data_IF_046781371759
#
_entry.id   IF_046781371759
#
_cell.length_a   1.000
_cell.length_b   1.000
_cell.length_c   1.000
_cell.angle_alpha   90.00
_cell.angle_beta   90.00
_cell.angle_gamma   90.00
#
_symmetry.space_group_name_H-M   'P 1'
#
loop_
_entity.id
_entity.type
_entity.pdbx_description
1 polymer ?
#
# COMPACT_ATOMS: atom_id res chain seq x y z
N UNK A 1 27.89 26.14 -34.49
CA UNK A 1 26.97 26.62 -33.78
C UNK A 1 27.51 25.99 -32.47
N UNK A 2 27.64 25.78 -31.39
CA UNK A 2 28.14 24.92 -30.75
C UNK A 2 26.76 25.06 -29.56
N UNK A 3 26.27 23.63 -29.84
CA UNK A 3 25.22 23.44 -28.96
C UNK A 3 25.60 23.59 -27.70
N UNK A 4 25.18 24.52 -26.29
CA UNK A 4 26.23 24.15 -25.55
C UNK A 4 24.82 22.94 -24.71
N UNK A 5 25.82 21.93 -24.35
CA UNK A 5 24.98 21.32 -22.90
C UNK A 5 24.29 22.08 -22.00
N UNK A 6 22.43 21.29 -22.05
CA UNK A 6 22.13 22.07 -20.93
C UNK A 6 22.22 21.16 -19.72
N UNK A 7 22.58 21.65 -18.56
CA UNK A 7 22.09 20.87 -17.53
C UNK A 7 21.05 21.62 -16.89
N UNK A 8 19.81 20.72 -15.99
CA UNK A 8 19.39 20.92 -15.54
C UNK A 8 19.15 20.50 -13.83
N UNK A 9 19.33 21.60 -13.17
CA UNK A 9 19.57 20.96 -11.80
C UNK A 9 17.98 21.10 -10.80
N UNK A 10 17.39 19.88 -10.14
CA UNK A 10 16.23 20.39 -9.42
C UNK A 10 16.49 20.21 -8.18
N UNK A 11 16.90 20.57 -7.05
CA UNK A 11 16.77 20.88 -5.70
C UNK A 11 15.61 20.61 -4.68
N UNK A 12 15.30 19.53 -4.34
CA UNK A 12 14.08 19.17 -3.45
C UNK A 12 14.43 18.80 -1.50
N UNK A 13 13.56 19.54 -0.99
CA UNK A 13 13.91 20.01 0.05
C UNK A 13 12.91 19.62 0.89
N UNK A 14 11.54 18.97 0.38
CA UNK A 14 10.37 19.01 0.69
C UNK A 14 9.49 17.37 0.50
N UNK A 15 8.31 17.20 1.44
CA UNK A 15 7.87 15.88 1.27
C UNK A 15 6.99 16.05 -0.10
N UNK A 16 6.72 15.26 -1.39
CA UNK A 16 6.14 15.13 -1.95
C UNK A 16 5.75 13.62 -1.99
N UNK A 17 4.26 13.32 -1.77
CA UNK A 17 3.60 12.35 -1.51
C UNK A 17 2.73 11.89 -2.66
N UNK A 18 1.91 10.80 -3.17
CA UNK A 18 1.30 10.53 -4.22
C UNK A 18 -0.29 10.87 -3.23
N UNK A 19 -0.99 11.68 -4.22
CA UNK A 19 -2.31 12.38 -3.01
C UNK A 19 -3.60 10.87 -3.43
N UNK A 20 -3.17 10.23 -4.67
CA UNK A 20 -4.15 9.44 -5.35
C UNK A 20 -4.99 8.53 -4.93
N UNK A 21 -5.92 8.65 -5.71
CA UNK A 21 -7.07 7.41 -5.79
C UNK A 21 -6.18 6.30 -6.16
N UNK A 22 -6.35 4.72 -5.76
CA UNK A 22 -6.31 3.78 -6.16
C UNK A 22 -5.88 3.25 -7.83
N UNK A 23 -5.26 4.36 -8.54
CA UNK A 23 -4.80 3.85 -9.97
C UNK A 23 -2.86 3.63 -9.69
N UNK A 24 -2.55 2.53 -10.43
CA UNK A 24 -1.16 2.20 -9.77
C UNK A 24 -0.48 3.19 -10.48
N UNK A 25 -0.59 4.32 -11.47
CA UNK A 25 -0.34 5.12 -11.97
C UNK A 25 0.37 6.47 -11.37
N UNK A 26 -0.40 6.41 -10.08
CA UNK A 26 -0.33 7.65 -9.37
C UNK A 26 0.86 7.59 -8.56
N UNK A 27 1.93 8.54 -9.13
CA UNK A 27 3.17 8.78 -8.52
C UNK A 27 3.44 9.57 -7.71
N UNK A 28 4.21 9.91 -6.91
CA UNK A 28 4.30 11.44 -6.23
C UNK A 28 5.14 12.61 -7.09
N UNK A 29 6.17 11.56 -7.94
CA UNK A 29 6.67 12.59 -8.62
C UNK A 29 7.27 12.13 -10.52
N UNK A 30 6.87 12.72 -10.88
CA UNK A 30 6.88 12.14 -12.22
C UNK A 30 7.73 13.19 -13.26
N UNK A 31 8.88 12.43 -13.93
CA UNK A 31 9.94 13.71 -14.65
C UNK A 31 9.48 13.09 -16.61
N UNK A 32 8.98 13.88 -17.15
CA UNK A 32 8.72 13.60 -18.28
C UNK A 32 9.94 13.43 -19.38
N UNK A 33 9.61 12.79 -20.60
CA UNK A 33 10.72 13.03 -21.59
C UNK A 33 10.56 14.04 -22.95
N UNK A 34 9.58 15.42 -22.49
CA UNK A 34 9.60 16.06 -23.41
C UNK A 34 10.81 17.38 -23.57
N UNK A 35 12.16 16.68 -23.26
CA UNK A 35 13.03 17.73 -23.22
C UNK A 35 13.86 17.78 -24.20
N UNK A 36 14.78 18.78 -24.37
CA UNK A 36 15.54 19.40 -25.61
C UNK A 36 16.44 18.04 -25.56
N UNK A 37 17.13 17.45 -27.00
CA UNK A 37 18.21 16.71 -26.79
C UNK A 37 19.44 17.36 -25.84
N UNK A 38 20.16 15.82 -25.28
CA UNK A 38 21.38 16.60 -24.64
C UNK A 38 21.11 17.37 -23.31
N UNK A 39 20.02 17.35 -22.91
CA UNK A 39 19.35 17.87 -21.67
C UNK A 39 20.76 16.85 -20.66
N UNK A 40 20.98 17.32 -19.02
CA UNK A 40 21.36 16.38 -18.61
C UNK A 40 20.52 17.09 -17.10
N UNK A 41 20.15 15.67 -16.73
CA UNK A 41 19.28 15.99 -15.71
C UNK A 41 19.59 15.35 -14.28
N UNK A 42 19.43 16.20 -12.96
CA UNK A 42 20.23 15.94 -11.73
C UNK A 42 18.90 16.41 -11.49
N UNK A 43 18.93 15.49 -9.84
CA UNK A 43 17.87 15.92 -9.13
C UNK A 43 18.91 15.55 -7.64
N UNK A 44 18.95 16.77 -6.73
CA UNK A 44 19.52 16.96 -5.65
C UNK A 44 18.60 16.83 -4.53
N UNK A 45 18.72 15.69 -3.99
CA UNK A 45 17.71 15.64 -2.81
C UNK A 45 18.55 16.14 -1.46
N UNK A 46 17.88 16.82 -0.93
CA UNK A 46 18.40 17.12 0.74
C UNK A 46 17.61 16.66 1.64
N UNK A 47 19.06 16.81 2.62
CA UNK A 47 18.33 16.49 4.33
C UNK A 47 16.91 16.11 4.14
N UNK A 48 16.10 16.65 3.98
CA UNK A 48 14.24 16.97 4.42
C UNK A 48 13.39 16.33 3.30
N UNK A 49 14.35 16.23 2.39
CA UNK A 49 13.68 15.79 1.02
C UNK A 49 12.95 14.01 1.13
N UNK A 50 11.54 14.09 0.60
CA UNK A 50 11.31 12.41 0.70
C UNK A 50 9.89 12.74 0.09
N UNK A 51 10.34 11.66 -1.13
CA UNK A 51 9.40 11.02 -2.17
C UNK A 51 9.01 9.75 -1.70
N UNK A 52 7.67 9.84 -1.56
CA UNK A 52 6.93 8.42 -1.10
C UNK A 52 6.08 8.22 -1.74
N UNK A 53 5.78 7.40 -2.21
CA UNK A 53 4.22 6.76 -3.05
C UNK A 53 3.17 6.17 -1.62
N UNK A 54 2.17 6.42 -1.80
CA UNK A 54 0.77 6.15 -1.24
C UNK A 54 0.38 4.63 -0.52
N UNK A 55 0.63 4.02 0.84
CA UNK A 55 0.48 2.39 1.01
C UNK A 55 -0.88 2.11 0.34
N UNK A 56 -1.01 0.84 0.30
CA UNK A 56 -2.34 -0.19 -0.42
C UNK A 56 -2.92 -0.20 0.42
N UNK A 57 -4.39 -0.24 0.46
CA UNK A 57 -5.31 -0.62 1.96
C UNK A 57 -5.15 -2.34 2.26
N UNK A 58 -5.17 -2.47 3.09
CA UNK A 58 -5.37 -3.88 3.78
C UNK A 58 -6.83 -4.56 2.95
N UNK A 59 -6.97 -5.90 3.11
CA UNK A 59 -8.52 -6.46 2.29
C UNK A 59 -9.25 -7.01 3.57
N UNK A 60 -10.25 -7.20 3.83
CA UNK A 60 -11.16 -7.49 4.51
C UNK A 60 -11.32 -8.65 4.76
N UNK A 61 -11.38 -9.20 5.91
CA UNK A 61 -11.79 -10.44 6.34
C UNK A 61 -12.72 -11.53 5.72
N UNK A 62 -12.57 -12.58 5.23
CA UNK A 62 -13.78 -13.34 4.68
C UNK A 62 -15.12 -13.43 6.01
N UNK A 63 -16.39 -14.16 5.94
CA UNK A 63 -17.27 -14.26 6.89
C UNK A 63 -17.05 -15.67 6.67
N UNK A 64 -17.39 -15.50 8.15
CA UNK A 64 -17.99 -17.22 8.70
C UNK A 64 -19.49 -17.39 8.45
N UNK A 65 -19.75 -18.93 8.28
CA UNK A 65 -20.96 -19.26 8.23
C UNK A 65 -21.59 -20.61 8.63
N UNK A 66 -22.66 -20.47 8.86
CA UNK A 66 -23.27 -21.54 9.49
C UNK A 66 -23.76 -22.79 9.18
N UNK A 67 -23.42 -23.24 7.80
CA UNK A 67 -23.91 -24.46 7.56
C UNK A 67 -22.77 -24.79 5.71
N UNK A 68 -21.98 -23.65 5.07
CA UNK A 68 -21.02 -23.52 4.06
C UNK A 68 -20.17 -23.30 4.66
N UNK A 69 -18.74 -23.55 3.65
CA UNK A 69 -17.77 -23.12 3.79
C UNK A 69 -17.45 -21.87 3.91
N UNK A 70 -17.03 -20.93 5.10
CA UNK A 70 -16.46 -19.23 4.72
C UNK A 70 -16.51 -19.03 4.13
N UNK A 71 -16.23 -17.62 3.84
CA UNK A 71 -16.19 -17.12 2.83
C UNK A 71 -14.70 -16.65 2.44
N UNK A 72 -13.93 -16.39 1.28
CA UNK A 72 -12.47 -16.05 1.60
C UNK A 72 -12.57 -14.53 1.47
N UNK A 73 -11.80 -14.01 2.07
CA UNK A 73 -10.94 -12.73 2.49
C UNK A 73 -10.85 -12.05 0.93
N UNK A 74 -10.62 -11.18 1.46
CA UNK A 74 -10.52 -10.11 0.42
C UNK A 74 -8.78 -10.08 -0.15
N UNK A 75 -8.42 -9.29 -1.06
CA UNK A 75 -6.95 -8.86 -1.43
C UNK A 75 -6.31 -7.58 -0.76
N UNK A 76 -5.56 -7.50 -0.56
CA UNK A 76 -5.36 -5.56 0.03
C UNK A 76 -4.85 -5.01 -1.58
N UNK A 77 -5.16 -3.71 -0.95
CA UNK A 77 -4.64 -2.62 -2.25
C UNK A 77 -3.34 -2.81 -2.84
N UNK A 78 -3.10 -2.06 -3.65
CA UNK A 78 -1.71 -1.94 -4.32
C UNK A 78 -0.67 -0.55 -4.12
N UNK A 79 0.14 -0.71 -3.80
CA UNK A 79 0.56 0.73 -3.06
C UNK A 79 0.84 1.36 -4.43
N UNK A 80 1.46 2.60 -4.69
CA UNK A 80 1.88 3.08 -5.78
C UNK A 80 3.45 3.64 -5.67
N UNK A 81 4.21 4.02 -7.18
CA UNK A 81 5.29 4.84 -7.39
C UNK A 81 5.48 5.38 -6.24
N UNK A 82 6.66 5.97 -6.01
CA UNK A 82 7.43 7.20 -5.75
C UNK A 82 7.85 7.99 -6.93
N UNK A 83 8.55 7.83 -7.77
CA UNK A 83 9.14 8.65 -8.57
C UNK A 83 9.05 7.57 -9.69
N UNK A 84 8.80 7.92 -10.77
CA UNK A 84 8.44 7.74 -12.38
C UNK A 84 9.50 8.45 -13.45
N UNK A 85 10.30 7.97 -13.96
CA UNK A 85 11.25 8.58 -14.41
C UNK A 85 11.52 8.04 -16.42
N UNK A 86 11.17 8.98 -16.87
CA UNK A 86 11.08 8.71 -18.37
C UNK A 86 12.02 9.15 -19.14
N UNK A 87 13.38 10.34 -18.83
CA UNK A 87 14.61 10.27 -19.24
C UNK A 87 15.58 9.68 -18.23
N UNK A 88 16.73 9.96 -18.59
CA UNK A 88 17.94 9.53 -17.99
C UNK A 88 18.02 10.33 -17.42
N UNK A 89 18.42 10.56 -15.92
CA UNK A 89 19.53 11.17 -14.97
C UNK A 89 20.21 10.95 -13.73
N UNK A 90 20.48 12.28 -13.38
CA UNK A 90 21.49 11.56 -12.16
C UNK A 90 20.63 12.45 -10.71
N UNK A 91 20.39 11.28 -9.77
CA UNK A 91 20.34 11.33 -8.44
C UNK A 91 21.08 11.53 -7.44
N UNK A 92 20.99 13.19 -6.64
CA UNK A 92 22.12 12.87 -5.48
C UNK A 92 21.50 12.77 -4.45
N UNK A 93 21.86 12.06 -3.61
CA UNK A 93 20.98 12.25 -2.12
C UNK A 93 21.66 12.53 -1.24
N UNK A 94 21.40 13.24 -0.60
CA UNK A 94 21.88 13.52 0.67
C UNK A 94 21.50 13.66 1.45
N UNK A 95 20.79 12.47 2.40
CA UNK A 95 20.31 11.80 3.10
C UNK A 95 18.49 11.88 2.84
N UNK A 96 18.47 12.27 1.71
CA UNK A 96 16.77 12.30 1.60
C UNK A 96 16.47 11.24 1.08
N UNK A 97 14.89 10.69 1.18
CA UNK A 97 14.65 9.75 1.02
C UNK A 97 13.72 9.16 -0.11
N UNK A 98 14.00 8.19 -0.96
CA UNK A 98 12.52 7.40 -2.32
C UNK A 98 11.77 6.34 -1.15
N UNK A 99 10.63 6.42 -1.59
CA UNK A 99 10.10 5.41 -1.06
C UNK A 99 8.72 4.86 -1.50
N UNK A 100 8.83 3.84 -2.63
CA UNK A 100 7.90 2.95 -2.43
C UNK A 100 6.40 3.04 -1.88
N UNK A 101 5.77 2.90 -2.34
CA UNK A 101 4.17 2.93 -1.14
C UNK A 101 4.66 1.15 -1.45
N UNK A 102 3.99 0.22 -0.36
CA UNK A 102 3.72 -1.11 0.27
C UNK A 102 2.55 -1.30 -0.09
N UNK A 103 1.77 -2.40 -0.75
CA UNK A 103 1.07 -3.01 -1.00
C UNK A 103 0.21 -3.27 0.58
N UNK A 104 -0.87 -4.06 0.51
CA UNK A 104 -1.95 -4.02 1.89
C UNK A 104 -2.19 -5.55 1.83
N UNK A 105 -2.11 -5.97 2.84
CA UNK A 105 -2.04 -7.26 3.00
C UNK A 105 -3.32 -7.61 2.99
N UNK A 106 -3.74 -9.04 1.91
CA UNK A 106 -5.12 -10.17 2.15
C UNK A 106 -5.61 -10.19 3.52
N UNK A 107 -6.91 -10.02 3.65
CA UNK A 107 -7.47 -11.01 4.58
C UNK A 107 -7.83 -12.33 4.57
N UNK A 108 -7.90 -12.74 5.67
CA UNK A 108 -8.14 -14.13 6.03
C UNK A 108 -9.20 -14.32 5.71
N UNK A 109 -9.50 -16.11 5.40
CA UNK A 109 -10.70 -16.63 5.12
C UNK A 109 -11.31 -16.62 6.28
N UNK A 110 -13.33 -16.91 6.26
CA UNK A 110 -13.87 -17.33 7.42
C UNK A 110 -13.84 -18.57 7.12
N UNK A 111 -14.13 -19.19 8.55
CA UNK A 111 -14.42 -20.50 8.54
C UNK A 111 -15.53 -21.16 9.27
N UNK A 112 -15.82 -21.85 9.11
CA UNK A 112 -17.70 -22.84 9.87
C UNK A 112 -16.96 -23.62 10.03
N UNK A 113 -18.17 -24.08 11.01
CA UNK A 113 -18.22 -25.57 11.60
C UNK A 113 -19.78 -25.82 11.32
N UNK A 114 -19.68 -27.35 10.91
CA UNK A 114 -20.58 -28.15 10.60
C UNK A 114 -20.88 -28.96 11.76
N UNK A 115 -21.83 -28.87 12.39
CA UNK A 115 -22.48 -29.75 13.88
C UNK A 115 -23.38 -31.09 13.23
N UNK A 116 -22.86 -31.54 12.70
CA UNK A 116 -23.65 -33.21 12.23
C UNK A 116 -24.37 -33.53 13.14
N UNK A 117 -24.50 -33.67 14.31
CA UNK A 117 -24.98 -34.46 15.84
C UNK A 117 -26.40 -33.72 15.98
N UNK A 118 -26.90 -33.10 15.51
CA UNK A 118 -28.42 -32.50 16.17
C UNK A 118 -28.61 -32.72 17.54
N UNK A 119 -28.34 -32.71 19.01
CA UNK A 119 -28.28 -32.98 19.76
C UNK A 119 -28.13 -32.08 20.60
N UNK A 120 -27.20 -30.92 20.67
CA UNK A 120 -27.05 -29.98 20.90
C UNK A 120 -27.07 -28.30 20.22
N UNK A 121 -27.72 -27.73 21.45
CA UNK A 121 -28.27 -26.30 20.61
C UNK A 121 -27.49 -25.50 19.90
N UNK A 122 -27.60 -25.30 18.89
CA UNK A 122 -27.09 -24.73 17.99
C UNK A 122 -25.25 -23.92 18.24
N UNK A 123 -24.46 -24.23 18.58
CA UNK A 123 -23.36 -23.42 19.11
C UNK A 123 -22.96 -22.50 17.65
N UNK A 124 -22.91 -21.14 17.75
CA UNK A 124 -22.55 -20.56 16.44
C UNK A 124 -21.00 -20.20 16.80
N UNK A 125 -20.11 -21.53 16.50
CA UNK A 125 -18.71 -21.50 16.20
C UNK A 125 -18.56 -20.69 14.51
N UNK A 126 -18.83 -20.27 13.88
CA UNK A 126 -18.82 -19.08 12.85
C UNK A 126 -17.41 -18.27 13.46
N UNK A 127 -16.30 -18.67 12.58
CA UNK A 127 -15.10 -17.54 12.81
C UNK A 127 -15.11 -17.02 11.43
N UNK A 128 -14.74 -15.57 11.92
CA UNK A 128 -14.37 -14.54 10.76
C UNK A 128 -13.17 -14.87 10.50
N UNK A 129 -12.94 -14.29 9.50
CA UNK A 129 -11.29 -14.00 9.07
C UNK A 129 -10.29 -12.52 9.70
N UNK A 130 -9.30 -12.26 10.01
CA UNK A 130 -8.64 -11.22 10.48
C UNK A 130 -9.02 -10.45 9.19
N UNK A 131 -8.79 -9.13 9.51
CA UNK A 131 -8.59 -8.20 8.29
C UNK A 131 -7.17 -8.04 7.84
N UNK A 132 -6.46 -7.70 6.86
CA UNK A 132 -5.18 -7.93 6.11
C UNK A 132 -4.62 -5.87 6.95
N UNK A 133 -3.65 -6.04 7.24
CA UNK A 133 -2.92 -5.02 7.53
C UNK A 133 -2.43 -3.64 6.13
N UNK A 134 -2.09 -2.31 6.63
CA UNK A 134 -2.74 -1.44 5.46
C UNK A 134 -0.64 -1.48 4.81
N UNK A 135 -0.92 -1.08 3.57
CA UNK A 135 0.60 -0.82 3.20
C UNK A 135 1.80 0.32 3.86
N UNK A 136 2.87 0.33 3.93
CA UNK A 136 3.42 1.48 3.93
C UNK A 136 3.53 2.56 3.03
N UNK A 137 3.99 4.27 3.69
CA UNK A 137 3.44 4.93 2.31
C UNK A 137 3.23 6.58 2.91
N UNK A 138 2.47 7.01 1.82
CA UNK A 138 1.64 8.69 2.49
C UNK A 138 1.46 8.92 1.42
N UNK A 139 -0.21 8.93 1.61
CA UNK A 139 -0.40 8.64 3.12
C UNK A 139 -0.13 7.14 2.90
N UNK A 140 -0.68 6.02 4.60
CA UNK A 140 -0.15 5.02 4.62
C UNK A 140 -1.54 4.15 4.64
N UNK A 141 -1.13 3.14 3.69
CA UNK A 141 -2.56 2.14 3.84
C UNK A 141 -3.41 1.90 5.10
N UNK A 142 -4.59 2.09 4.77
CA UNK A 142 -5.26 1.67 6.33
C UNK A 142 -5.65 0.10 6.35
N UNK A 143 -5.99 -0.41 7.48
CA UNK A 143 -6.23 -1.67 7.76
C UNK A 143 -7.85 -2.20 7.23
N UNK A 144 -7.66 -3.40 6.59
CA UNK A 144 -8.99 -4.08 6.49
C UNK A 144 -9.88 -4.59 7.33
N UNK A 145 -11.26 -4.53 7.07
CA UNK A 145 -12.00 -4.93 8.52
C UNK A 145 -12.00 -6.23 8.84
N UNK A 146 -12.43 -6.84 10.31
CA UNK A 146 -12.47 -8.42 10.11
C UNK A 146 -13.52 -8.64 9.75
N UNK A 147 -13.73 -10.02 9.19
CA UNK A 147 -14.87 -10.81 8.76
C UNK A 147 -16.13 -10.98 9.64
N UNK A 148 -17.42 -10.65 9.66
CA UNK A 148 -18.18 -11.40 10.59
C UNK A 148 -18.30 -13.06 10.77
N UNK A 149 -18.61 -13.00 11.74
CA UNK A 149 -18.37 -14.81 13.01
C UNK A 149 -17.08 -14.13 13.58
N UNK A 150 -17.71 -14.54 14.90
CA UNK A 150 -16.94 -14.59 16.33
C UNK A 150 -16.00 -13.13 16.81
N UNK A 151 -15.13 -13.41 17.07
CA UNK A 151 -14.03 -12.06 17.19
C UNK A 151 -13.13 -11.33 16.50
N UNK A 152 -13.40 -11.85 15.32
CA UNK A 152 -12.09 -11.51 14.05
C UNK A 152 -11.98 -9.93 14.65
N UNK A 153 -10.80 -9.47 14.23
CA UNK A 153 -9.98 -8.01 14.64
C UNK A 153 -10.10 -7.53 12.87
N UNK A 154 -9.94 -6.60 13.20
CA UNK A 154 -9.31 -5.24 11.89
C UNK A 154 -7.59 -5.42 12.35
N UNK A 155 -7.48 -5.23 10.74
CA UNK A 155 -6.12 -5.16 10.53
C UNK A 155 -5.64 -3.65 10.57
N UNK A 156 -4.39 -3.30 11.57
CA UNK A 156 -4.16 -1.97 11.79
C UNK A 156 -4.11 -1.41 10.15
N UNK A 157 -3.28 -0.13 10.32
CA UNK A 157 -2.92 0.83 9.72
C UNK A 157 -1.39 0.56 9.33
N UNK A 158 -0.83 0.83 8.00
CA UNK A 158 0.82 1.23 7.82
C UNK A 158 0.88 2.54 8.45
N UNK A 159 2.24 2.96 7.93
CA UNK A 159 3.10 3.99 8.41
C UNK A 159 3.90 4.62 7.10
N UNK A 160 4.30 5.65 7.75
CA UNK A 160 6.04 6.08 6.56
C UNK A 160 6.57 4.60 6.40
N UNK A 161 6.95 3.90 7.40
CA UNK A 161 8.53 3.35 7.06
C UNK A 161 7.82 1.81 7.19
N UNK A 162 6.76 1.52 7.77
CA UNK A 162 6.07 0.00 7.62
C UNK A 162 5.01 -0.07 7.63
N UNK A 163 4.67 -1.13 6.76
CA UNK A 163 3.38 -2.22 6.97
C UNK A 163 2.64 -2.08 8.37
N UNK A 164 1.38 -2.04 7.96
CA UNK A 164 0.66 -2.46 9.52
C UNK A 164 0.56 -3.90 9.74
N UNK A 165 0.10 -4.66 10.64
CA UNK A 165 -0.32 -5.62 11.22
C UNK A 165 -1.73 -6.49 10.43
N UNK A 166 -1.46 -7.48 10.44
CA UNK A 166 -2.72 -8.22 10.35
C UNK A 166 -4.52 -8.28 10.87
N UNK A 167 -5.08 -8.78 11.09
CA UNK A 167 -6.05 -9.13 12.53
C UNK A 167 -5.85 -10.26 12.64
N UNK A 168 -6.41 -10.41 13.51
CA UNK A 168 -6.90 -12.55 14.26
C UNK A 168 -8.12 -12.69 13.73
N UNK A 169 -7.74 -14.12 13.94
CA UNK A 169 -9.33 -14.41 13.68
C UNK A 169 -10.16 -14.52 14.84
N UNK A 170 -11.48 -14.74 14.66
CA UNK A 170 -12.34 -14.67 15.89
C UNK A 170 -11.76 -16.43 16.26
#
# INVERSE_FOLDING_TARGET
>A
MCIRDRKMIVHINKTFSSTGASNQNDVALTIGDGWPANTEFQIDLGSSAVIVGKGGDGGNGGAGTDESPGFNGQNGGNGTSALALETGMTINSNAGLIIAGGGGGGGGAGASQDDENGIFPADNDEAGGGGGGGGRGLPAGTGGSGGSGGSAQNGSAGSLSSGGNGGSHG
#
